data_IF_649779625667
#
_entry.id   IF_649779625667
#
_cell.length_a   1.000
_cell.length_b   1.000
_cell.length_c   1.000
_cell.angle_alpha   90.00
_cell.angle_beta   90.00
_cell.angle_gamma   90.00
#
_symmetry.space_group_name_H-M   'P 1'
#
loop_
_entity.id
_entity.type
_entity.pdbx_description
1 polymer ?
#
# COMPACT_ATOMS: atom_id res chain seq x y z
N UNK A 1 -35.98 1.08 -19.20
CA UNK A 1 -34.61 1.74 -18.91
C UNK A 1 -34.06 1.55 -17.89
N UNK A 2 -33.14 -0.12 -18.40
CA UNK A 2 -32.08 -0.40 -18.61
C UNK A 2 -30.51 0.38 -17.60
N UNK A 3 -29.51 -0.53 -16.68
CA UNK A 3 -29.39 -1.55 -16.84
C UNK A 3 -28.77 -2.16 -15.64
N UNK A 4 -28.54 -3.28 -15.67
CA UNK A 4 -27.49 -4.83 -15.09
C UNK A 4 -26.28 -4.07 -13.61
N UNK A 5 -26.52 -4.32 -12.60
CA UNK A 5 -26.08 -5.77 -11.72
C UNK A 5 -24.41 -5.17 -11.76
N UNK A 6 -24.05 -4.91 -10.93
CA UNK A 6 -22.68 -4.84 -10.26
C UNK A 6 -22.77 -6.33 -9.29
N UNK A 7 -21.98 -7.59 -9.83
CA UNK A 7 -22.06 -8.81 -8.88
C UNK A 7 -21.26 -8.67 -7.83
N UNK A 8 -22.19 -9.12 -6.74
CA UNK A 8 -21.41 -9.66 -5.78
C UNK A 8 -20.07 -10.69 -5.67
N UNK A 9 -18.91 -10.12 -5.96
CA UNK A 9 -17.88 -11.09 -5.74
C UNK A 9 -17.66 -11.72 -4.44
N UNK A 10 -18.32 -13.02 -4.18
CA UNK A 10 -18.32 -13.57 -3.25
C UNK A 10 -17.40 -14.69 -3.07
N UNK A 11 -16.16 -14.43 -2.90
CA UNK A 11 -15.13 -15.67 -3.07
C UNK A 11 -15.39 -16.77 -1.91
N UNK A 12 -16.17 -17.67 -1.53
CA UNK A 12 -16.50 -18.53 -1.20
C UNK A 12 -14.75 -19.32 -0.97
N UNK A 13 -13.97 -19.27 0.16
CA UNK A 13 -13.11 -20.39 0.42
C UNK A 13 -13.26 -21.60 1.58
N UNK A 14 -13.28 -22.56 1.48
CA UNK A 14 -13.46 -23.69 2.30
C UNK A 14 -12.42 -23.66 3.16
N UNK A 15 -12.43 -23.80 4.89
CA UNK A 15 -11.85 -23.55 5.94
C UNK A 15 -10.68 -24.86 5.46
N UNK A 16 -10.32 -24.74 6.18
CA UNK A 16 -9.08 -25.59 6.60
C UNK A 16 -7.69 -24.93 7.75
N UNK A 17 -8.48 -25.19 9.19
CA UNK A 17 -7.55 -25.26 10.28
C UNK A 17 -6.92 -26.02 10.40
N UNK A 18 -5.26 -25.27 9.80
CA UNK A 18 -3.71 -26.11 10.39
C UNK A 18 -2.83 -24.99 10.34
N UNK A 19 -2.53 -25.28 11.90
CA UNK A 19 -0.83 -25.13 12.10
C UNK A 19 0.25 -23.59 11.16
N UNK A 20 0.00 -23.01 11.88
CA UNK A 20 1.18 -22.44 11.86
C UNK A 20 2.75 -23.08 11.93
N UNK A 21 3.63 -22.46 11.18
CA UNK A 21 5.31 -22.39 11.33
C UNK A 21 5.61 -21.09 11.14
N UNK A 22 6.34 -20.20 12.06
CA UNK A 22 6.83 -18.60 11.94
C UNK A 22 8.08 -19.49 11.09
N UNK A 23 8.43 -18.53 9.77
CA UNK A 23 9.79 -18.97 8.74
C UNK A 23 10.62 -17.57 9.46
N UNK A 24 11.55 -17.58 10.24
CA UNK A 24 12.65 -16.66 10.17
C UNK A 24 12.91 -16.85 8.66
N UNK A 25 13.01 -15.29 8.06
CA UNK A 25 13.87 -15.21 6.65
C UNK A 25 14.49 -13.88 7.13
N UNK A 26 15.90 -13.75 7.39
CA UNK A 26 16.69 -12.37 7.83
C UNK A 26 16.53 -12.13 6.74
N UNK A 27 16.91 -10.56 7.18
CA UNK A 27 17.43 -9.64 6.13
C UNK A 27 17.27 -8.08 7.56
N UNK A 28 18.63 -8.26 7.64
CA UNK A 28 19.40 -7.01 9.09
C UNK A 28 19.58 -5.56 7.93
N UNK A 29 18.46 -5.15 8.19
CA UNK A 29 19.03 -3.19 7.95
C UNK A 29 19.31 -2.45 9.12
N UNK A 30 20.15 -2.21 9.74
CA UNK A 30 19.91 -0.59 10.53
C UNK A 30 18.80 -0.21 11.13
N UNK A 31 18.48 0.87 11.89
CA UNK A 31 18.20 1.89 12.19
C UNK A 31 18.90 2.50 11.66
N UNK A 32 18.57 2.98 10.64
CA UNK A 32 19.27 4.55 9.54
C UNK A 32 18.34 5.02 9.89
N UNK A 33 18.57 6.09 10.46
CA UNK A 33 17.99 7.26 10.89
C UNK A 33 17.05 7.71 9.72
N UNK A 34 15.42 7.71 10.17
CA UNK A 34 14.51 7.79 8.81
C UNK A 34 14.93 9.54 8.33
N UNK A 35 15.67 9.53 6.79
CA UNK A 35 15.68 10.95 6.14
C UNK A 35 14.59 12.02 6.41
N UNK A 36 14.76 13.09 6.99
CA UNK A 36 13.73 14.20 6.95
C UNK A 36 13.34 13.90 5.80
N UNK A 37 11.80 13.53 5.46
CA UNK A 37 11.21 13.76 4.31
C UNK A 37 11.25 15.22 3.36
N UNK A 38 11.52 16.49 3.96
CA UNK A 38 11.66 17.31 3.35
C UNK A 38 12.80 17.67 2.95
N UNK A 39 13.79 16.71 3.29
CA UNK A 39 15.12 17.03 2.09
C UNK A 39 15.23 15.70 1.03
N UNK A 40 14.49 14.93 0.48
CA UNK A 40 14.15 14.00 -0.73
C UNK A 40 13.69 14.45 -1.79
N UNK A 41 14.41 14.15 -2.59
CA UNK A 41 14.08 14.30 -4.04
C UNK A 41 12.89 13.78 -4.28
N UNK A 42 12.67 14.32 -5.61
CA UNK A 42 11.22 13.94 -6.25
C UNK A 42 11.21 12.57 -6.66
N UNK A 43 12.68 11.93 -7.48
CA UNK A 43 12.59 10.67 -7.31
C UNK A 43 12.69 9.91 -6.25
N UNK A 44 13.11 10.06 -5.36
CA UNK A 44 13.35 9.38 -3.79
C UNK A 44 11.90 9.28 -3.45
N UNK A 45 11.22 10.73 -3.71
CA UNK A 45 9.85 10.86 -3.52
C UNK A 45 8.95 9.54 -3.98
N UNK A 46 9.02 9.74 -5.44
CA UNK A 46 8.41 8.39 -6.20
C UNK A 46 8.72 6.71 -5.75
N UNK A 47 10.17 6.44 -5.55
CA UNK A 47 10.79 5.40 -5.43
C UNK A 47 10.13 4.72 -4.05
N UNK A 48 10.41 5.84 -3.12
CA UNK A 48 9.37 5.19 -1.89
C UNK A 48 7.36 4.82 -1.77
N UNK A 49 6.77 5.80 -3.04
CA UNK A 49 5.61 5.68 -3.18
C UNK A 49 5.37 4.17 -3.77
N UNK A 50 6.26 3.92 -4.63
CA UNK A 50 6.37 2.94 -6.25
C UNK A 50 6.23 1.44 -4.90
N UNK A 51 7.44 1.91 -3.86
CA UNK A 51 7.82 1.04 -2.94
C UNK A 51 6.52 0.17 -2.08
N UNK A 52 5.62 1.41 -1.58
CA UNK A 52 4.26 1.18 -1.21
C UNK A 52 3.60 0.77 -2.13
N UNK A 53 3.12 0.90 -3.26
CA UNK A 53 2.42 0.38 -4.66
C UNK A 53 2.84 -0.89 -4.52
N UNK A 54 3.88 -1.39 -4.61
CA UNK A 54 4.03 -3.08 -4.59
C UNK A 54 4.02 -3.98 -3.63
N UNK A 55 3.21 -3.20 -2.38
CA UNK A 55 3.52 -3.81 -1.30
C UNK A 55 2.02 -4.55 -1.22
N UNK A 56 1.76 -5.83 -1.51
CA UNK A 56 0.59 -6.39 -1.51
C UNK A 56 -0.28 -6.65 0.20
N UNK A 57 0.60 -6.21 1.09
CA UNK A 57 -0.16 -5.97 2.68
C UNK A 57 -1.41 -4.34 2.65
N UNK A 58 -1.41 -4.05 1.59
CA UNK A 58 -2.12 -3.18 2.44
C UNK A 58 -3.43 -2.88 0.99
N UNK A 59 -3.37 -4.07 0.67
CA UNK A 59 -4.56 -4.31 -0.42
C UNK A 59 -4.33 -4.27 -1.55
N UNK A 60 -5.22 -4.16 -2.88
CA UNK A 60 -4.89 -3.80 -4.28
C UNK A 60 -4.71 -2.69 -4.51
N UNK A 61 -3.65 -2.00 -5.30
CA UNK A 61 -3.10 -0.96 -5.90
C UNK A 61 -4.56 -0.22 -6.98
N UNK A 62 -4.89 -1.40 -7.84
CA UNK A 62 -5.12 -1.16 -9.35
C UNK A 62 -6.51 0.21 -9.03
N UNK A 63 -6.66 1.12 -9.62
CA UNK A 63 -7.97 1.83 -9.52
C UNK A 63 -8.59 2.64 -8.82
N UNK A 64 -6.80 3.05 -7.76
CA UNK A 64 -7.81 3.92 -6.64
C UNK A 64 -5.97 4.70 -6.74
N UNK A 65 -6.45 5.94 -6.13
CA UNK A 65 -5.38 6.45 -5.95
C UNK A 65 -4.56 6.31 -4.71
N UNK A 66 -2.94 6.33 -4.52
CA UNK A 66 -2.17 5.99 -3.41
C UNK A 66 -2.77 6.61 -1.89
N UNK A 67 -3.47 7.96 -1.75
CA UNK A 67 -4.28 8.23 -0.73
C UNK A 67 -5.17 7.13 -0.19
N UNK A 68 -6.32 6.88 -1.01
CA UNK A 68 -7.41 6.40 -0.27
C UNK A 68 -7.08 4.76 -0.65
N UNK A 69 -6.01 4.05 -1.25
CA UNK A 69 -5.45 2.81 -0.71
C UNK A 69 -4.59 3.19 0.78
N UNK A 70 -3.98 4.23 0.76
CA UNK A 70 -3.14 4.56 2.37
C UNK A 70 -4.31 4.61 3.27
N UNK A 71 -5.76 5.20 3.20
CA UNK A 71 -6.81 5.17 4.20
C UNK A 71 -7.31 3.78 4.26
N UNK A 72 -7.79 3.05 3.39
CA UNK A 72 -7.98 1.81 3.48
C UNK A 72 -7.35 0.85 4.30
N UNK A 73 -5.75 1.17 3.87
CA UNK A 73 -5.04 0.48 4.99
C UNK A 73 -5.33 0.93 6.49
N UNK A 74 -5.21 2.17 7.01
CA UNK A 74 -5.40 2.19 8.25
C UNK A 74 -7.21 1.83 9.05
N UNK A 75 -8.32 1.58 7.69
CA UNK A 75 -9.23 1.79 8.18
C UNK A 75 -9.17 0.00 8.19
N UNK A 76 -8.43 -1.07 7.85
CA UNK A 76 -8.32 -2.30 8.09
C UNK A 76 -6.90 -2.54 8.99
N UNK A 77 -6.68 -1.40 10.02
CA UNK A 77 -5.93 -1.57 10.64
C UNK A 77 -4.46 -2.59 10.79
N UNK A 78 -4.03 -2.32 9.47
CA UNK A 78 -3.20 -3.12 8.93
C UNK A 78 -1.58 -1.80 8.79
N UNK A 79 -1.48 -1.14 9.61
CA UNK A 79 -0.46 0.12 10.30
C UNK A 79 0.24 0.47 8.83
N UNK A 80 -0.35 0.76 7.96
CA UNK A 80 0.63 1.28 7.12
C UNK A 80 1.84 2.48 7.35
N UNK A 81 2.95 2.77 6.79
CA UNK A 81 3.89 3.93 7.00
C UNK A 81 3.18 5.67 6.82
N UNK A 82 3.92 5.94 8.17
CA UNK A 82 2.81 7.48 7.88
C UNK A 82 3.89 7.87 6.84
N UNK A 83 4.92 7.73 6.92
CA UNK A 83 6.25 8.84 5.85
C UNK A 83 5.23 8.59 4.72
N UNK A 84 4.64 7.80 3.98
CA UNK A 84 3.47 7.55 2.73
C UNK A 84 2.76 8.52 2.98
N UNK A 85 1.98 9.01 4.08
CA UNK A 85 1.08 9.53 3.83
C UNK A 85 1.87 11.56 3.87
N UNK A 86 2.83 11.40 4.54
CA UNK A 86 3.20 13.02 4.53
C UNK A 86 3.67 13.27 2.98
N UNK A 87 4.18 11.82 2.35
CA UNK A 87 5.02 11.94 1.32
C UNK A 87 3.58 11.89 -0.02
N UNK A 88 2.32 11.72 0.46
CA UNK A 88 1.18 12.37 -0.46
C UNK A 88 0.57 13.39 -0.29
N UNK A 89 0.79 13.72 0.86
CA UNK A 89 0.46 15.54 1.38
C UNK A 89 1.63 16.26 0.54
N UNK A 90 2.57 15.75 -0.07
CA UNK A 90 3.74 16.86 -1.06
C UNK A 90 3.03 17.27 -2.43
N UNK A 91 3.52 18.11 -2.53
CA UNK A 91 3.11 19.04 -3.87
C UNK A 91 3.47 18.20 -4.56
N UNK A 92 4.58 17.58 -4.84
CA UNK A 92 5.66 17.16 -5.77
C UNK A 92 4.73 15.78 -5.56
N UNK A 93 4.01 14.80 -5.08
CA UNK A 93 3.66 13.40 -5.29
C UNK A 93 2.94 13.12 -6.41
N UNK A 94 3.04 11.91 -6.97
CA UNK A 94 2.34 11.54 -7.70
C UNK A 94 1.09 10.99 -7.26
N UNK A 95 -0.51 11.09 -7.71
CA UNK A 95 -1.18 10.54 -6.79
C UNK A 95 -1.45 9.10 -7.34
N UNK A 96 -1.10 8.60 -8.25
CA UNK A 96 -1.68 7.59 -9.05
C UNK A 96 -0.60 6.32 -9.05
N UNK A 97 -0.89 5.17 -8.55
CA UNK A 97 0.03 3.90 -8.71
C UNK A 97 0.85 3.84 -9.99
N UNK A 98 2.04 3.35 -10.00
CA UNK A 98 2.78 2.59 -10.73
C UNK A 98 1.65 1.46 -11.83
N UNK A 99 0.27 0.49 -11.30
CA UNK A 99 -0.18 -0.08 -11.75
C UNK A 99 -1.14 0.49 -12.34
N UNK A 100 -1.34 1.91 -12.51
CA UNK A 100 -2.08 2.84 -13.24
C UNK A 100 -2.03 2.86 -14.61
N UNK A 101 -1.24 2.24 -15.71
CA UNK A 101 -0.45 2.67 -16.77
C UNK A 101 -2.05 3.92 -17.37
#
# INVERSE_FOLDING_TARGET
MSSAVWSSFRQKRPGSETARPESKAGSGTKPAAAPSIESLDAEEVEALLRQFDMTSKYGPSMGVTRLERWERAVDLKLNPPKEVKELLDLPTSNPKSCFDW
#
